data_IF_128418219118
#
_entry.id   IF_128418219118
#
_cell.length_a   1.000
_cell.length_b   1.000
_cell.length_c   1.000
_cell.angle_alpha   90.00
_cell.angle_beta   90.00
_cell.angle_gamma   90.00
#
_symmetry.space_group_name_H-M   'P 1'
#
loop_
_entity.id
_entity.type
_entity.pdbx_description
1 polymer ?
#
# COMPACT_ATOMS: atom_id res chain seq x y z
N UNK A 1 2.78 26.69 -12.84
CA UNK A 1 3.99 27.07 -12.45
C UNK A 1 4.72 25.80 -12.63
N UNK A 2 6.16 26.04 -13.21
CA UNK A 2 7.14 25.58 -14.26
C UNK A 2 8.12 25.33 -13.03
N UNK A 3 8.64 24.08 -13.07
CA UNK A 3 9.74 23.36 -11.53
C UNK A 3 11.21 24.30 -11.19
N UNK A 4 11.20 25.35 -12.24
CA UNK A 4 12.19 26.12 -11.96
C UNK A 4 12.15 27.61 -10.86
N UNK A 5 10.50 27.42 -10.09
CA UNK A 5 10.17 28.41 -9.09
C UNK A 5 10.37 27.51 -7.72
N UNK A 6 10.73 26.00 -7.72
CA UNK A 6 10.30 25.88 -6.80
C UNK A 6 12.21 26.27 -5.85
N UNK A 7 12.30 26.60 -4.62
CA UNK A 7 12.94 26.53 -3.54
C UNK A 7 13.37 25.57 -2.36
N UNK A 8 13.76 25.64 -1.25
CA UNK A 8 14.06 24.64 -0.63
C UNK A 8 12.92 24.93 1.00
N UNK A 9 12.94 26.62 0.83
CA UNK A 9 12.13 27.37 2.06
C UNK A 9 11.91 28.36 0.94
N UNK A 10 10.43 29.07 1.89
CA UNK A 10 9.99 30.10 1.67
C UNK A 10 8.51 30.05 1.66
N UNK A 11 7.23 30.43 0.57
CA UNK A 11 6.01 30.23 0.62
C UNK A 11 5.69 28.75 0.57
N UNK A 12 4.82 28.30 1.25
CA UNK A 12 3.97 27.08 0.83
C UNK A 12 3.45 26.64 -0.06
N UNK A 13 3.32 25.43 -0.95
CA UNK A 13 2.78 25.30 -2.16
C UNK A 13 2.14 24.14 -1.75
N UNK A 14 0.36 24.29 -2.33
CA UNK A 14 -0.65 23.34 -1.63
C UNK A 14 -0.37 22.88 -3.63
N UNK A 15 -0.30 21.14 -3.44
CA UNK A 15 -0.43 20.43 -4.50
C UNK A 15 -1.71 19.36 -4.48
N UNK A 16 -1.62 18.32 -5.34
CA UNK A 16 -2.57 17.22 -5.51
C UNK A 16 -2.23 16.32 -3.72
N UNK A 17 -1.18 16.56 -3.92
CA UNK A 17 -0.22 15.00 -3.00
C UNK A 17 -0.97 16.14 -1.28
N UNK A 18 -0.70 17.36 -1.52
CA UNK A 18 -1.65 17.96 0.41
C UNK A 18 -2.93 17.34 0.41
N UNK A 19 -3.69 17.25 -1.01
CA UNK A 19 -5.43 17.28 -0.68
C UNK A 19 -5.34 15.51 -0.47
N UNK A 20 -5.55 15.31 0.58
CA UNK A 20 -6.40 13.57 0.63
C UNK A 20 -7.92 13.86 1.01
N UNK A 21 -8.26 12.85 1.18
CA UNK A 21 -9.88 12.73 1.41
C UNK A 21 -10.37 12.88 2.89
N UNK A 22 -10.49 13.93 3.28
CA UNK A 22 -11.20 14.76 4.19
C UNK A 22 -9.17 15.30 4.89
N UNK A 23 -8.50 14.91 4.49
CA UNK A 23 -6.94 15.03 5.80
C UNK A 23 -6.29 15.91 4.60
N UNK A 24 -5.68 16.85 5.06
CA UNK A 24 -4.53 17.66 4.73
C UNK A 24 -3.39 16.53 4.93
N UNK A 25 -2.44 16.25 3.76
CA UNK A 25 -1.05 16.14 3.83
C UNK A 25 0.24 17.08 4.17
N UNK A 26 0.73 17.04 4.77
CA UNK A 26 1.80 17.87 4.89
C UNK A 26 2.90 17.93 4.52
N UNK A 27 3.25 17.24 3.02
CA UNK A 27 3.66 17.37 1.70
C UNK A 27 4.84 18.54 1.90
N UNK A 28 6.02 18.70 1.58
CA UNK A 28 6.76 20.06 1.86
C UNK A 28 7.10 20.56 0.49
N UNK A 29 6.55 21.84 -0.02
CA UNK A 29 7.25 22.19 -0.92
C UNK A 29 7.14 24.10 -0.67
N UNK A 30 8.00 24.56 -1.69
CA UNK A 30 8.28 26.08 -1.19
C UNK A 30 8.44 26.72 -2.86
N UNK A 31 8.14 28.57 -2.75
CA UNK A 31 8.48 28.78 -3.10
C UNK A 31 8.98 30.26 -2.44
N UNK A 32 10.03 31.15 -3.90
CA UNK A 32 10.28 32.09 -2.88
C UNK A 32 9.16 33.44 -2.84
N UNK A 33 9.58 33.76 -1.42
CA UNK A 33 8.73 34.71 -0.96
C UNK A 33 7.69 35.99 -1.83
N UNK A 34 9.07 36.47 -2.40
CA UNK A 34 8.72 36.95 -3.56
C UNK A 34 7.96 37.08 -4.63
N UNK A 35 8.07 35.80 -5.21
CA UNK A 35 7.28 35.30 -6.20
C UNK A 35 5.98 34.77 -5.34
N UNK A 36 5.93 34.73 -4.35
CA UNK A 36 4.49 34.64 -3.73
C UNK A 36 3.91 35.89 -3.52
N UNK A 37 4.09 37.06 -3.36
CA UNK A 37 3.78 38.15 -3.49
C UNK A 37 3.13 38.36 -4.98
N UNK A 38 3.77 37.93 -5.90
CA UNK A 38 3.24 38.35 -7.57
C UNK A 38 1.91 37.58 -7.69
N UNK A 39 1.68 36.15 -6.61
CA UNK A 39 0.56 35.35 -6.40
C UNK A 39 -0.72 35.29 -5.15
N UNK A 40 -0.92 36.34 -4.61
CA UNK A 40 -1.38 36.39 -4.18
C UNK A 40 -3.06 36.01 -4.11
N UNK A 41 -3.33 36.43 -5.08
CA UNK A 41 -4.94 35.70 -5.55
C UNK A 41 -5.18 34.17 -5.28
N UNK A 42 -3.74 33.22 -5.35
CA UNK A 42 -4.10 32.26 -5.15
C UNK A 42 -3.82 31.73 -3.47
N UNK A 43 -3.44 32.66 -2.55
CA UNK A 43 -3.01 32.41 -1.03
C UNK A 43 -3.79 31.64 -0.49
N UNK A 44 -3.59 30.49 0.33
CA UNK A 44 -4.70 30.06 1.18
C UNK A 44 -4.36 29.92 2.58
N UNK A 45 -5.15 30.19 3.25
CA UNK A 45 -5.26 30.28 4.37
C UNK A 45 -5.48 28.93 5.56
N UNK A 46 -5.69 28.76 7.07
CA UNK A 46 -5.93 28.03 7.80
C UNK A 46 -7.77 28.51 8.23
N UNK A 47 -8.38 26.99 7.79
CA UNK A 47 -9.40 26.99 7.75
C UNK A 47 -10.06 27.15 6.44
N UNK A 48 -9.19 27.45 5.29
CA UNK A 48 -9.97 27.51 3.99
C UNK A 48 -10.05 26.27 3.17
N UNK A 49 -10.97 25.94 2.66
CA UNK A 49 -11.13 24.18 2.16
C UNK A 49 -10.34 24.06 1.07
N UNK A 50 -9.69 23.16 0.54
CA UNK A 50 -8.83 22.87 -0.38
C UNK A 50 -9.55 21.96 -1.54
N UNK A 51 -9.85 21.89 -2.52
CA UNK A 51 -10.29 20.78 -3.57
C UNK A 51 -9.55 20.55 -4.35
N UNK A 52 -9.36 19.10 -5.11
CA UNK A 52 -8.39 18.79 -5.96
C UNK A 52 -9.13 18.89 -7.04
N UNK A 53 -9.22 19.39 -8.04
CA UNK A 53 -9.92 19.52 -9.73
C UNK A 53 -9.42 18.17 -10.22
N UNK A 54 -8.87 17.41 -10.15
CA UNK A 54 -7.68 16.26 -10.85
C UNK A 54 -7.76 15.14 -9.93
N UNK A 55 -7.80 14.09 -10.51
CA UNK A 55 -8.02 12.65 -9.41
C UNK A 55 -8.85 11.72 -10.08
N UNK A 56 -8.35 11.05 -9.73
CA UNK A 56 -9.86 9.44 -10.20
C UNK A 56 -11.16 9.81 -9.13
N UNK A 57 -11.18 10.30 -7.66
CA UNK A 57 -12.06 10.25 -6.74
C UNK A 57 -12.13 12.02 -6.37
N UNK A 58 -13.24 12.56 -7.67
CA UNK A 58 -13.42 13.80 -7.66
C UNK A 58 -14.94 13.99 -6.99
N UNK A 59 -15.54 15.29 -6.47
CA UNK A 59 -14.38 15.96 -5.31
C UNK A 59 -13.78 15.40 -4.42
N UNK A 60 -12.20 15.91 -4.59
CA UNK A 60 -11.54 15.24 -3.37
C UNK A 60 -11.19 16.66 -2.55
N UNK A 61 -11.12 16.34 -1.51
CA UNK A 61 -11.12 18.11 -0.16
C UNK A 61 -10.28 17.67 0.84
N UNK A 62 -9.88 18.97 1.89
CA UNK A 62 -9.46 18.96 3.14
C UNK A 62 -9.23 20.08 3.61
N UNK A 63 -9.49 20.82 4.65
CA UNK A 63 -9.29 21.73 4.93
C UNK A 63 -7.82 22.10 5.30
N UNK A 64 -7.27 23.63 5.28
CA UNK A 64 -6.16 24.09 5.45
C UNK A 64 -6.08 23.77 7.16
N UNK A 65 -5.03 23.18 7.91
CA UNK A 65 -4.38 23.89 9.27
C UNK A 65 -3.76 24.86 9.38
N UNK A 66 -2.94 25.19 10.34
CA UNK A 66 -2.87 26.17 10.66
C UNK A 66 -0.95 25.88 10.23
N UNK A 67 -0.68 26.60 9.40
CA UNK A 67 0.85 26.47 8.53
C UNK A 67 1.95 27.44 9.06
N UNK A 68 3.49 26.97 9.11
CA UNK A 68 4.31 27.90 9.69
C UNK A 68 4.55 28.77 8.27
N UNK A 69 3.60 29.73 7.79
CA UNK A 69 4.07 30.89 7.03
C UNK A 69 3.12 30.87 5.68
N UNK A 70 3.35 31.63 4.93
CA UNK A 70 2.40 32.07 3.76
C UNK A 70 2.09 30.76 2.66
N UNK A 71 1.09 30.66 2.35
CA UNK A 71 0.90 29.25 1.43
C UNK A 71 -0.10 29.36 -0.30
N UNK A 72 0.07 28.98 -1.16
CA UNK A 72 -0.29 28.77 -2.16
C UNK A 72 -1.22 27.85 -2.63
N UNK A 73 -2.17 28.02 -3.47
CA UNK A 73 -2.51 26.43 -4.19
C UNK A 73 -2.19 26.81 -5.53
N UNK A 74 -1.62 25.31 -6.00
CA UNK A 74 -1.45 25.33 -7.30
C UNK A 74 -1.98 25.00 -8.28
N UNK A 75 -2.32 25.16 -9.78
CA UNK A 75 -3.43 25.26 -10.55
C UNK A 75 -4.56 23.95 -10.50
N UNK A 76 -3.87 23.11 -10.72
CA UNK A 76 -5.27 21.93 -10.08
C UNK A 76 -5.57 21.69 -8.49
N UNK A 77 -5.48 22.68 -7.93
CA UNK A 77 -6.26 22.53 -6.12
C UNK A 77 -6.57 24.04 -6.09
N UNK A 78 -7.96 23.65 -5.85
CA UNK A 78 -8.90 24.84 -5.77
C UNK A 78 -9.64 25.49 -4.31
N UNK A 79 -9.03 26.42 -3.84
CA UNK A 79 -9.22 26.99 -2.95
C UNK A 79 -10.83 27.70 -2.63
N UNK A 80 -11.71 27.14 -1.76
CA UNK A 80 -13.21 27.59 -1.41
C UNK A 80 -12.82 28.45 0.28
N UNK A 81 -13.18 29.64 0.49
CA UNK A 81 -13.47 30.53 1.63
C UNK A 81 -14.48 30.28 1.51
N UNK A 82 -15.31 29.47 2.70
CA UNK A 82 -16.43 29.15 2.78
C UNK A 82 -17.19 30.31 3.39
N UNK A 83 -18.62 30.45 3.32
CA UNK A 83 -19.35 32.09 4.10
C UNK A 83 -19.11 31.78 5.96
N UNK A 84 -19.38 32.50 6.87
CA UNK A 84 -18.90 32.25 7.74
C UNK A 84 -20.38 31.67 8.69
N UNK A 85 -21.46 31.73 7.71
CA UNK A 85 -22.74 31.08 8.33
C UNK A 85 -22.40 29.76 7.85
N UNK A 86 -21.94 29.28 7.54
CA UNK A 86 -21.66 28.25 6.72
C UNK A 86 -20.25 27.56 7.00
N UNK A 87 -20.30 26.21 7.80
CA UNK A 87 -19.57 25.42 8.51
C UNK A 87 -18.78 25.02 7.28
N UNK A 88 -17.44 25.33 7.49
CA UNK A 88 -16.35 24.38 6.67
C UNK A 88 -16.41 23.00 6.71
N UNK A 89 -16.49 22.52 7.44
CA UNK A 89 -16.32 20.86 7.71
C UNK A 89 -18.02 20.30 7.56
N UNK A 90 -19.06 21.49 7.54
CA UNK A 90 -20.17 20.45 6.53
C UNK A 90 -20.03 20.70 5.15
N UNK A 91 -19.41 21.30 4.64
CA UNK A 91 -19.10 21.46 3.03
C UNK A 91 -18.00 20.34 2.71
N UNK A 92 -16.91 20.35 3.59
CA UNK A 92 -16.26 19.07 3.29
C UNK A 92 -16.73 17.86 3.41
N UNK A 93 -17.62 17.47 4.39
CA UNK A 93 -18.52 16.15 4.64
C UNK A 93 -19.38 15.89 3.52
N UNK A 94 -19.91 17.10 2.70
CA UNK A 94 -20.88 17.02 1.62
C UNK A 94 -19.68 16.48 0.59
N UNK A 95 -18.89 17.31 0.26
CA UNK A 95 -17.72 16.58 -0.97
C UNK A 95 -17.63 15.73 -0.98
N UNK A 96 -17.32 14.61 0.52
CA UNK A 96 -17.17 13.56 0.65
C UNK A 96 -18.33 12.54 0.53
N UNK A 97 -19.92 13.14 0.80
CA UNK A 97 -20.59 12.24 0.40
C UNK A 97 -21.06 11.73 -1.02
N UNK A 98 -21.61 10.38 -1.05
CA UNK A 98 -21.60 9.43 -2.11
C UNK A 98 -22.27 10.37 -3.50
N UNK A 99 -23.61 10.50 -2.99
CA UNK A 99 -24.26 11.76 -4.02
C UNK A 99 -23.89 12.87 -4.76
N UNK A 100 -23.22 13.15 -4.06
CA UNK A 100 -22.09 14.05 -4.76
C UNK A 100 -21.19 13.69 -5.38
N UNK A 101 -20.19 13.01 -5.54
CA UNK A 101 -18.93 11.96 -5.93
C UNK A 101 -20.29 11.34 -7.21
N UNK A 102 -21.20 11.34 -7.36
CA UNK A 102 -21.94 10.62 -8.21
C UNK A 102 -22.45 11.80 -9.39
N UNK A 103 -22.71 12.92 -8.27
CA UNK A 103 -22.83 13.68 -9.22
C UNK A 103 -21.79 14.75 -9.82
N UNK A 104 -20.76 14.60 -9.26
CA UNK A 104 -19.45 15.34 -9.68
C UNK A 104 -19.04 14.39 -11.32
N UNK A 105 -19.25 12.79 -10.87
CA UNK A 105 -18.27 11.29 -11.72
C UNK A 105 -19.35 11.98 -13.12
N UNK A 106 -20.95 12.07 -13.09
CA UNK A 106 -22.03 12.55 -13.73
C UNK A 106 -21.27 13.46 -15.21
N UNK A 107 -20.22 14.39 -14.57
CA UNK A 107 -20.00 15.73 -15.31
C UNK A 107 -18.46 15.82 -15.71
N UNK A 108 -18.27 15.16 -14.95
CA UNK A 108 -16.65 14.44 -16.06
C UNK A 108 -17.04 14.23 -17.29
N UNK A 109 -16.07 14.59 -18.02
CA UNK A 109 -15.95 14.19 -19.66
C UNK A 109 -14.62 13.89 -19.79
N UNK A 110 -14.10 13.00 -20.82
CA UNK A 110 -13.24 12.31 -21.55
C UNK A 110 -12.81 11.16 -20.53
N UNK A 111 -11.92 10.36 -21.74
CA UNK A 111 -10.95 8.85 -20.74
C UNK A 111 -9.63 9.45 -20.56
N UNK A 112 -9.36 9.06 -19.23
CA UNK A 112 -7.93 9.16 -18.70
C UNK A 112 -7.74 9.89 -17.15
N UNK A 113 -7.38 11.18 -18.14
CA UNK A 113 -7.18 12.25 -16.66
C UNK A 113 -8.51 13.24 -16.08
N UNK A 114 -9.36 12.42 -14.98
CA UNK A 114 -10.58 13.08 -14.81
C UNK A 114 -10.32 14.70 -14.12
N UNK A 115 -10.98 15.30 -14.90
CA UNK A 115 -11.12 16.77 -14.01
C UNK A 115 -12.49 17.50 -13.71
N UNK A 116 -12.84 17.77 -12.38
CA UNK A 116 -13.58 18.77 -12.23
C UNK A 116 -12.78 20.10 -12.16
N UNK A 117 -13.56 20.49 -13.30
CA UNK A 117 -12.96 22.32 -13.18
C UNK A 117 -13.88 23.16 -12.01
N UNK A 118 -13.03 24.46 -12.44
CA UNK A 118 -13.61 25.37 -11.51
C UNK A 118 -15.26 25.83 -11.74
N UNK A 119 -15.73 25.44 -13.14
CA UNK A 119 -16.56 25.82 -13.49
C UNK A 119 -18.05 24.42 -12.76
N UNK A 120 -17.49 23.18 -13.37
CA UNK A 120 -18.16 22.55 -11.84
C UNK A 120 -18.13 22.53 -10.98
N UNK A 121 -16.97 22.67 -10.04
CA UNK A 121 -17.13 22.83 -8.59
C UNK A 121 -18.15 24.08 -7.92
N UNK A 122 -18.05 25.26 -8.95
CA UNK A 122 -19.06 25.80 -8.03
C UNK A 122 -20.67 26.23 -8.79
N UNK A 123 -20.99 24.52 -9.54
CA UNK A 123 -22.04 24.07 -10.09
C UNK A 123 -22.88 23.07 -8.54
N UNK A 124 -21.86 22.54 -7.52
CA UNK A 124 -21.73 21.27 -6.70
C UNK A 124 -23.13 22.08 -5.86
N UNK A 125 -24.43 21.51 -6.13
CA UNK A 125 -25.69 21.48 -5.28
C UNK A 125 -25.03 21.57 -3.74
N UNK A 126 -24.89 22.42 -2.93
CA UNK A 126 -24.74 22.33 -1.12
C UNK A 126 -25.90 22.53 -0.25
N UNK A 127 -26.55 21.44 -0.31
CA UNK A 127 -27.70 22.04 1.35
C UNK A 127 -27.19 22.79 2.19
N UNK A 128 -27.67 23.95 2.86
CA UNK A 128 -27.14 25.28 3.95
C UNK A 128 -28.42 24.95 4.83
N UNK A 129 -28.33 23.38 5.66
CA UNK A 129 -29.16 23.95 6.71
C UNK A 129 -28.81 24.93 7.35
N UNK A 130 -29.54 25.28 8.48
CA UNK A 130 -29.07 26.74 9.93
C UNK A 130 -27.69 26.43 10.41
N UNK A 131 -26.89 26.91 10.83
CA UNK A 131 -25.44 27.15 11.56
C UNK A 131 -25.19 26.03 12.92
N UNK A 132 -26.42 25.99 13.48
CA UNK A 132 -26.59 25.38 14.34
C UNK A 132 -26.75 23.93 14.61
N UNK A 133 -27.67 23.78 12.58
CA UNK A 133 -28.19 22.10 12.77
C UNK A 133 -26.78 21.59 11.83
N UNK A 134 -26.46 22.29 11.31
CA UNK A 134 -24.61 22.05 10.53
C UNK A 134 -24.04 21.59 11.45
N UNK A 135 -23.53 21.96 12.65
CA UNK A 135 -22.61 22.49 13.81
C UNK A 135 -22.92 20.84 14.45
N UNK A 136 -24.24 20.51 14.66
CA UNK A 136 -24.71 19.35 15.95
C UNK A 136 -24.65 18.18 14.72
N UNK A 137 -24.40 18.36 13.38
CA UNK A 137 -24.47 17.26 12.40
C UNK A 137 -22.93 16.59 12.12
N UNK A 138 -22.10 17.56 12.08
CA UNK A 138 -21.04 18.11 12.24
C UNK A 138 -20.09 17.04 13.28
N UNK A 139 -20.51 17.33 14.67
CA UNK A 139 -20.41 16.62 15.68
C UNK A 139 -20.32 15.40 15.60
N UNK A 140 -21.51 14.80 15.10
CA UNK A 140 -22.06 13.77 15.13
C UNK A 140 -21.40 12.32 14.44
N UNK A 141 -20.82 13.54 13.16
CA UNK A 141 -20.29 12.67 11.96
C UNK A 141 -18.50 12.37 12.46
N UNK A 142 -18.07 13.57 12.49
CA UNK A 142 -17.10 13.63 13.35
C UNK A 142 -17.02 12.23 14.87
N UNK A 143 -17.81 12.29 15.71
CA UNK A 143 -17.99 11.52 16.50
C UNK A 143 -17.61 10.29 16.14
N UNK A 144 -18.10 9.12 14.76
CA UNK A 144 -18.49 8.63 14.41
C UNK A 144 -17.48 7.93 13.83
N UNK A 145 -17.13 8.73 12.74
CA UNK A 145 -15.80 8.44 11.76
C UNK A 145 -14.44 8.49 13.15
N UNK A 146 -14.07 9.01 13.92
CA UNK A 146 -13.43 9.37 15.27
C UNK A 146 -13.47 7.42 15.66
N UNK A 147 -14.47 7.17 15.64
CA UNK A 147 -14.76 5.35 16.04
C UNK A 147 -14.41 4.63 15.36
N UNK A 148 -14.86 5.23 13.99
CA UNK A 148 -14.07 3.88 12.95
C UNK A 148 -12.96 4.31 12.95
N UNK A 149 -12.64 4.89 13.01
CA UNK A 149 -10.67 5.37 12.73
C UNK A 149 -10.01 4.69 14.07
N UNK A 150 -10.42 4.77 14.99
CA UNK A 150 -9.69 3.56 15.84
C UNK A 150 -10.06 2.55 16.14
N UNK A 151 -11.32 1.83 15.46
CA UNK A 151 -11.56 0.34 15.41
C UNK A 151 -10.66 -0.13 13.82
N UNK A 152 -10.31 1.14 12.82
CA UNK A 152 -9.16 0.73 11.21
C UNK A 152 -8.14 0.38 12.18
N UNK A 153 -7.38 1.19 12.94
CA UNK A 153 -6.50 1.11 13.48
C UNK A 153 -5.85 -0.09 14.62
N UNK A 154 -6.71 -0.35 15.31
CA UNK A 154 -6.78 -1.84 15.81
C UNK A 154 -6.73 -2.87 14.85
N UNK A 155 -7.73 -3.31 13.61
CA UNK A 155 -7.54 -4.15 12.79
C UNK A 155 -6.26 -4.02 12.36
N UNK A 156 -5.99 -3.04 12.15
CA UNK A 156 -4.06 -3.07 11.07
C UNK A 156 -3.20 -3.19 11.96
N UNK A 157 -3.46 -3.06 13.43
CA UNK A 157 -2.03 -3.98 14.64
C UNK A 157 -2.75 -5.21 14.11
N UNK A 158 -3.67 -5.83 14.17
CA UNK A 158 -3.90 -7.13 14.05
C UNK A 158 -3.08 -7.43 13.08
N UNK A 159 -3.36 -7.21 11.85
CA UNK A 159 -3.13 -7.49 10.89
C UNK A 159 -1.29 -7.65 10.97
N UNK A 160 -0.61 -6.47 11.12
CA UNK A 160 1.12 -6.86 11.23
C UNK A 160 1.25 -8.16 12.31
N UNK A 161 0.75 -8.01 13.41
CA UNK A 161 0.89 -9.02 14.40
C UNK A 161 0.76 -10.52 13.71
N UNK A 162 -0.45 -10.57 12.46
CA UNK A 162 -0.68 -11.91 12.31
C UNK A 162 0.28 -12.55 11.10
N UNK A 163 0.95 -11.37 10.40
CA UNK A 163 2.11 -11.67 9.82
C UNK A 163 3.51 -12.15 10.15
N UNK A 164 3.73 -12.26 11.29
CA UNK A 164 4.74 -12.58 12.25
C UNK A 164 4.62 -13.95 12.67
N UNK A 165 2.87 -14.31 13.14
CA UNK A 165 2.86 -14.80 14.19
C UNK A 165 3.42 -16.57 13.88
N UNK A 166 2.82 -16.87 12.58
CA UNK A 166 3.45 -18.26 11.81
C UNK A 166 4.54 -18.53 11.98
N UNK A 167 5.70 -17.36 12.35
CA UNK A 167 7.10 -17.72 12.23
C UNK A 167 7.24 -18.09 13.99
N UNK A 168 6.91 -16.68 14.45
CA UNK A 168 7.10 -16.96 15.95
C UNK A 168 6.60 -18.13 16.53
N UNK A 169 5.55 -18.91 16.15
CA UNK A 169 5.36 -20.02 16.66
C UNK A 169 6.15 -21.80 16.57
N UNK A 170 7.25 -21.61 15.30
CA UNK A 170 8.17 -22.48 15.34
C UNK A 170 9.24 -22.00 16.10
N UNK A 171 9.70 -20.65 16.73
CA UNK A 171 10.62 -20.46 17.00
C UNK A 171 10.04 -20.34 18.81
N UNK A 172 9.33 -20.27 19.37
CA UNK A 172 8.50 -20.90 20.37
C UNK A 172 8.47 -22.13 20.74
N UNK A 173 8.08 -22.76 19.77
CA UNK A 173 7.83 -24.46 20.18
C UNK A 173 9.42 -25.24 20.12
N UNK A 174 10.33 -24.72 19.29
CA UNK A 174 11.37 -25.00 19.22
C UNK A 174 12.36 -24.35 20.90
N UNK A 175 11.95 -23.42 21.59
CA UNK A 175 12.71 -22.95 22.51
C UNK A 175 12.20 -23.51 23.70
N UNK A 176 10.73 -23.70 23.92
CA UNK A 176 10.22 -24.62 24.89
C UNK A 176 10.89 -25.93 24.94
N UNK A 177 11.08 -26.62 23.75
CA UNK A 177 11.52 -28.53 23.97
C UNK A 177 12.91 -28.56 24.48
N UNK A 178 13.85 -27.47 24.31
CA UNK A 178 14.87 -27.29 24.14
C UNK A 178 15.77 -28.64 23.33
N UNK A 179 15.57 -28.74 22.41
CA UNK A 179 15.84 -29.61 21.03
C UNK A 179 17.15 -29.71 20.76
N UNK A 180 17.70 -31.04 20.88
CA UNK A 180 19.27 -31.34 20.62
C UNK A 180 18.78 -30.83 19.29
N UNK A 181 20.13 -30.24 18.80
CA UNK A 181 20.35 -29.87 17.08
C UNK A 181 21.61 -30.78 16.27
N UNK A 182 21.65 -31.09 15.02
CA UNK A 182 22.50 -31.85 15.05
C UNK A 182 22.75 -31.07 13.47
N UNK A 183 24.44 -31.28 13.11
CA UNK A 183 24.67 -30.55 11.96
C UNK A 183 23.67 -30.99 10.45
N UNK A 184 23.38 -30.29 9.75
CA UNK A 184 22.58 -30.59 8.40
C UNK A 184 23.24 -32.30 7.56
N UNK A 185 24.23 -32.07 7.61
CA UNK A 185 25.33 -33.31 7.07
C UNK A 185 24.74 -35.00 7.73
N UNK A 186 24.33 -34.40 8.90
CA UNK A 186 24.03 -35.96 9.68
C UNK A 186 22.76 -36.35 9.42
N UNK A 187 21.75 -35.56 9.05
CA UNK A 187 20.50 -35.73 8.54
C UNK A 187 20.24 -35.90 7.23
N UNK A 188 21.15 -35.80 6.15
CA UNK A 188 21.24 -36.08 5.06
C UNK A 188 21.03 -37.66 4.07
N UNK A 189 19.62 -37.77 3.51
CA UNK A 189 19.41 -39.28 2.89
C UNK A 189 20.55 -39.33 1.20
N UNK A 190 20.87 -38.32 1.10
CA UNK A 190 21.63 -37.83 -0.38
C UNK A 190 22.68 -36.98 0.31
N UNK A 191 24.23 -36.82 -0.52
CA UNK A 191 24.62 -35.43 -1.07
C UNK A 191 23.71 -34.34 -1.53
N UNK A 192 23.97 -33.46 -0.98
CA UNK A 192 23.77 -32.20 -1.68
C UNK A 192 24.30 -31.98 -3.16
N UNK A 193 23.41 -31.92 -3.86
CA UNK A 193 23.21 -32.08 -4.68
C UNK A 193 23.46 -30.54 -5.80
N UNK A 194 24.31 -29.55 -6.34
CA UNK A 194 24.06 -28.60 -7.18
C UNK A 194 23.34 -28.58 -8.36
N UNK A 195 22.40 -27.73 -8.76
CA UNK A 195 21.90 -27.50 -10.63
C UNK A 195 23.15 -27.67 -11.42
N UNK A 196 22.87 -27.47 -12.56
CA UNK A 196 23.41 -26.93 -13.77
C UNK A 196 22.82 -25.84 -14.45
N UNK A 197 23.92 -24.70 -14.55
CA UNK A 197 23.47 -24.08 -15.54
C UNK A 197 23.03 -23.79 -17.17
N UNK A 198 22.31 -23.25 -17.63
CA UNK A 198 22.25 -23.59 -19.21
C UNK A 198 21.26 -22.98 -19.71
N UNK A 199 21.79 -22.46 -20.91
CA UNK A 199 21.27 -21.21 -21.79
C UNK A 199 20.01 -21.45 -22.11
N UNK A 200 19.29 -20.43 -22.03
CA UNK A 200 17.88 -20.75 -22.31
C UNK A 200 17.65 -21.01 -23.58
N UNK A 201 16.39 -22.43 -23.99
CA UNK A 201 15.75 -22.35 -25.20
C UNK A 201 15.07 -22.78 -24.90
N UNK A 202 13.63 -22.23 -26.07
CA UNK A 202 12.11 -21.79 -26.08
C UNK A 202 11.91 -22.83 -26.63
N UNK A 203 11.62 -23.67 -26.59
CA UNK A 203 11.38 -25.62 -27.34
C UNK A 203 12.79 -26.64 -26.25
N UNK A 204 13.46 -25.98 -25.29
CA UNK A 204 14.34 -26.64 -24.83
C UNK A 204 13.50 -27.38 -23.43
N UNK A 205 14.57 -28.35 -22.76
CA UNK A 205 13.93 -28.92 -21.53
C UNK A 205 13.66 -28.04 -20.63
N UNK A 206 12.62 -28.23 -19.80
CA UNK A 206 11.80 -27.53 -18.51
C UNK A 206 13.19 -27.51 -17.44
N UNK A 207 13.65 -26.17 -17.01
CA UNK A 207 14.51 -25.43 -15.86
C UNK A 207 13.65 -25.42 -14.91
N UNK A 208 13.62 -25.23 -13.72
CA UNK A 208 12.98 -23.81 -13.01
C UNK A 208 13.84 -22.93 -12.96
N UNK A 209 13.25 -21.74 -12.40
CA UNK A 209 14.38 -20.11 -12.28
C UNK A 209 14.49 -20.54 -10.98
N UNK A 210 15.33 -19.70 -10.52
CA UNK A 210 15.62 -19.67 -9.00
C UNK A 210 13.95 -18.41 -8.11
N UNK A 211 13.39 -17.61 -9.06
CA UNK A 211 12.29 -17.26 -8.49
C UNK A 211 11.24 -18.70 -8.19
N UNK A 212 11.37 -19.85 -8.42
CA UNK A 212 10.43 -20.88 -7.83
C UNK A 212 10.28 -20.60 -6.30
N UNK A 213 11.33 -20.48 -6.04
CA UNK A 213 11.38 -20.62 -4.14
C UNK A 213 10.85 -19.24 -3.77
N UNK A 214 9.53 -19.84 -3.24
CA UNK A 214 8.79 -18.51 -2.89
C UNK A 214 8.13 -19.46 -1.53
N UNK A 215 8.11 -18.32 -0.30
CA UNK A 215 7.73 -18.37 1.13
C UNK A 215 7.58 -19.92 1.68
N UNK A 216 8.68 -20.36 1.54
CA UNK A 216 8.90 -22.20 1.87
C UNK A 216 8.45 -22.79 1.14
N UNK A 217 7.83 -22.48 0.20
CA UNK A 217 7.55 -23.76 -1.33
C UNK A 217 8.54 -23.37 -2.44
N UNK A 218 8.55 -24.29 -3.72
CA UNK A 218 8.46 -24.59 -4.89
C UNK A 218 7.51 -24.46 -5.43
N UNK A 219 7.59 -23.11 -6.18
CA UNK A 219 6.34 -23.12 -7.40
C UNK A 219 6.59 -23.65 -8.87
N UNK A 220 6.36 -24.96 -9.44
CA UNK A 220 7.10 -25.45 -10.52
C UNK A 220 6.56 -24.64 -11.63
N UNK A 221 5.81 -23.43 -11.78
CA UNK A 221 5.28 -22.53 -12.99
C UNK A 221 6.26 -21.88 -13.34
N UNK A 222 7.12 -21.87 -12.35
CA UNK A 222 8.05 -20.48 -12.36
C UNK A 222 9.50 -21.35 -12.74
N UNK A 223 9.33 -21.66 -14.59
CA UNK A 223 10.32 -22.26 -14.74
C UNK A 223 11.04 -21.43 -16.16
N UNK A 224 11.59 -21.98 -17.03
CA UNK A 224 12.09 -21.74 -18.61
C UNK A 224 12.29 -22.80 -19.15
N UNK A 225 12.63 -23.13 -20.75
CA UNK A 225 13.11 -23.91 -21.33
C UNK A 225 14.79 -23.55 -21.69
N UNK A 226 15.54 -24.39 -21.12
CA UNK A 226 16.74 -24.88 -21.04
C UNK A 226 17.43 -25.83 -22.20
N UNK A 227 18.71 -25.58 -22.64
CA UNK A 227 19.45 -26.49 -23.32
C UNK A 227 20.13 -27.62 -23.24
N UNK A 228 18.69 -28.48 -22.43
CA UNK A 228 19.68 -30.19 -22.52
C UNK A 228 18.30 -31.04 -22.91
N UNK A 229 19.23 -32.11 -22.94
CA UNK A 229 18.68 -33.22 -23.53
C UNK A 229 18.15 -34.13 -22.62
N UNK A 230 17.04 -34.78 -22.83
CA UNK A 230 16.30 -35.82 -21.33
C UNK A 230 17.29 -36.60 -20.82
N UNK A 231 18.49 -36.83 -21.32
CA UNK A 231 19.77 -37.50 -20.84
C UNK A 231 20.52 -36.77 -19.78
N UNK A 232 20.91 -35.28 -20.24
CA UNK A 232 21.37 -34.40 -19.50
C UNK A 232 20.61 -34.08 -18.50
N UNK A 233 19.29 -33.93 -18.22
CA UNK A 233 18.42 -33.77 -17.34
C UNK A 233 18.42 -34.85 -15.81
N UNK A 234 18.91 -35.80 -16.71
CA UNK A 234 18.62 -37.05 -15.42
C UNK A 234 18.73 -36.72 -14.19
N UNK A 235 20.14 -36.41 -13.73
CA UNK A 235 20.51 -36.46 -13.07
C UNK A 235 20.10 -34.68 -11.86
N UNK A 236 19.72 -34.16 -12.64
CA UNK A 236 18.85 -33.03 -12.41
C UNK A 236 17.64 -32.59 -12.25
N UNK A 237 16.53 -33.98 -12.06
CA UNK A 237 15.26 -34.40 -12.31
C UNK A 237 14.73 -33.52 -10.71
N UNK A 238 13.64 -32.70 -11.08
CA UNK A 238 13.59 -32.66 -9.28
C UNK A 238 12.24 -33.68 -9.40
N UNK A 239 12.46 -34.35 -7.79
CA UNK A 239 11.70 -34.95 -7.09
C UNK A 239 10.74 -34.54 -6.01
N UNK A 240 9.45 -35.18 -5.68
CA UNK A 240 8.84 -34.95 -4.55
C UNK A 240 9.49 -34.90 -3.36
N UNK A 241 8.95 -34.13 -2.44
CA UNK A 241 9.89 -34.04 -0.83
C UNK A 241 11.39 -33.30 -1.10
N UNK A 242 11.91 -33.14 -2.63
CA UNK A 242 12.88 -32.20 -2.26
C UNK A 242 13.06 -30.77 -1.64
N UNK A 243 14.12 -30.54 -1.09
CA UNK A 243 14.36 -29.28 -0.59
C UNK A 243 15.10 -28.54 -1.03
N UNK A 244 14.74 -27.47 -1.86
CA UNK A 244 15.82 -26.04 -2.95
C UNK A 244 16.17 -24.95 -1.68
N UNK A 245 17.58 -24.90 -2.15
CA UNK A 245 17.64 -23.10 -1.41
C UNK A 245 18.50 -22.57 -2.47
N UNK A 246 17.75 -21.24 -2.01
CA UNK A 246 19.17 -20.19 -2.83
C UNK A 246 20.24 -19.97 -3.26
N UNK A 247 21.22 -20.60 -3.65
CA UNK A 247 22.79 -20.33 -3.36
C UNK A 247 23.74 -18.88 -3.45
N UNK A 248 22.53 -18.01 -4.13
CA UNK A 248 23.28 -16.48 -4.07
C UNK A 248 22.18 -15.65 -4.65
N UNK A 249 22.17 -14.42 -3.87
CA UNK A 249 21.38 -13.20 -4.02
C UNK A 249 21.79 -12.24 -3.49
N UNK A 250 21.20 -11.07 -3.86
CA UNK A 250 21.58 -9.33 -3.57
C UNK A 250 21.28 -9.35 -2.75
N UNK A 251 20.59 -10.05 -2.05
CA UNK A 251 20.18 -9.27 -0.32
C UNK A 251 20.38 -10.36 0.71
N UNK A 252 21.48 -10.06 1.96
CA UNK A 252 21.66 -11.20 2.85
C UNK A 252 20.06 -11.94 3.46
N UNK A 253 19.42 -11.53 3.03
CA UNK A 253 17.96 -11.53 3.53
C UNK A 253 17.31 -13.14 3.33
N UNK A 254 17.73 -12.77 1.83
CA UNK A 254 17.25 -14.04 0.85
C UNK A 254 18.01 -15.00 0.78
N UNK A 255 19.73 -14.83 0.40
CA UNK A 255 20.52 -15.74 0.50
C UNK A 255 20.31 -16.80 1.09
N UNK A 256 20.44 -18.05 0.74
CA UNK A 256 19.72 -19.25 1.53
C UNK A 256 18.30 -19.48 1.85
N UNK A 257 17.60 -18.72 1.67
CA UNK A 257 16.33 -19.24 1.53
C UNK A 257 15.79 -20.14 1.29
N UNK A 258 14.78 -20.99 1.37
CA UNK A 258 14.54 -22.32 0.95
C UNK A 258 13.03 -22.60 0.35
N UNK A 259 12.79 -23.57 -0.12
CA UNK A 259 11.69 -24.40 -0.69
C UNK A 259 11.43 -25.63 -1.13
N UNK A 260 10.53 -26.25 -0.49
CA UNK A 260 9.88 -28.13 -0.14
C UNK A 260 9.21 -27.76 -1.57
N UNK A 261 8.96 -28.99 -2.23
CA UNK A 261 8.58 -29.10 -3.31
C UNK A 261 7.12 -30.59 -2.83
N UNK A 262 6.03 -29.99 -2.13
CA UNK A 262 4.93 -31.15 -1.80
C UNK A 262 3.96 -31.96 -3.12
N UNK A 263 4.69 -31.48 -3.90
CA UNK A 263 3.61 -31.77 -4.88
C UNK A 263 4.24 -32.54 -5.98
N UNK A 264 3.47 -33.46 -6.77
CA UNK A 264 4.73 -34.68 -8.19
C UNK A 264 4.82 -34.05 -8.59
N UNK A 265 6.42 -33.09 -9.74
CA UNK A 265 6.42 -32.93 -10.27
C UNK A 265 6.23 -33.32 -11.73
N UNK A 266 6.21 -32.80 -12.75
CA UNK A 266 6.29 -33.26 -13.99
C UNK A 266 8.21 -33.21 -14.63
N UNK A 267 8.73 -33.96 -15.23
CA UNK A 267 9.78 -33.52 -16.11
C UNK A 267 10.55 -32.42 -16.01
N UNK A 268 11.06 -31.80 -14.93
CA UNK A 268 11.71 -30.07 -14.60
C UNK A 268 12.96 -30.77 -13.78
N UNK A 269 14.33 -30.20 -14.45
CA UNK A 269 15.16 -30.23 -13.81
C UNK A 269 15.79 -28.41 -12.84
N UNK A 270 16.50 -28.41 -12.44
CA UNK A 270 16.99 -26.98 -11.22
C UNK A 270 18.21 -26.67 -11.99
N UNK A 271 18.30 -25.38 -11.44
CA UNK A 271 19.52 -24.68 -12.07
C UNK A 271 20.45 -24.62 -10.96
N UNK A 272 22.01 -24.19 -11.61
CA UNK A 272 22.91 -24.29 -10.06
C UNK A 272 22.95 -22.89 -9.36
N UNK A 273 22.06 -22.46 -9.57
CA UNK A 273 21.85 -21.11 -8.70
C UNK A 273 20.63 -21.73 -7.56
N UNK A 274 20.67 -23.06 -7.59
CA UNK A 274 19.92 -23.92 -6.43
C UNK A 274 20.78 -24.94 -5.88
N UNK A 275 20.68 -25.03 -4.50
CA UNK A 275 21.15 -26.34 -4.12
C UNK A 275 20.14 -27.23 -3.35
N UNK A 276 19.74 -28.94 -4.14
CA UNK A 276 18.95 -29.76 -3.22
C UNK A 276 19.58 -30.10 -2.25
N UNK A 277 18.61 -30.38 -0.76
CA UNK A 277 18.87 -30.84 0.34
C UNK A 277 17.29 -32.27 0.34
N UNK A 278 17.93 -33.35 0.77
CA UNK A 278 17.85 -34.66 0.83
C UNK A 278 17.58 -34.97 2.01
N UNK A 279 16.77 -35.03 2.90
CA UNK A 279 16.74 -35.57 4.46
C UNK A 279 16.32 -36.78 4.52
N UNK A 280 17.04 -37.82 5.73
CA UNK A 280 16.48 -39.29 5.91
C UNK A 280 15.16 -38.88 6.61
N UNK A 281 14.52 -39.60 5.98
CA UNK A 281 12.51 -39.43 6.92
C UNK A 281 12.78 -40.05 8.17
N UNK A 282 13.53 -40.72 8.27
CA UNK A 282 13.32 -41.39 9.25
C UNK A 282 13.80 -40.56 10.79
N UNK A 283 14.64 -39.56 10.74
CA UNK A 283 15.56 -38.66 11.50
C UNK A 283 14.72 -37.13 11.40
N UNK A 284 14.17 -36.95 9.92
CA UNK A 284 13.33 -35.67 10.00
C UNK A 284 12.23 -35.87 8.55
N UNK A 285 11.37 -35.05 9.02
CA UNK A 285 10.10 -34.87 7.60
C UNK A 285 10.53 -33.70 7.23
N UNK A 286 10.30 -34.09 5.99
CA UNK A 286 10.53 -32.70 4.96
C UNK A 286 9.85 -31.40 5.19
N UNK A 287 8.49 -31.39 5.28
CA UNK A 287 7.99 -30.42 5.75
C UNK A 287 8.56 -29.49 7.27
N UNK A 288 8.86 -30.44 8.29
CA UNK A 288 9.48 -30.23 9.30
C UNK A 288 11.17 -29.31 9.07
N UNK A 289 12.03 -29.70 8.08
CA UNK A 289 12.82 -29.17 7.85
C UNK A 289 12.49 -27.50 6.83
N UNK A 290 11.38 -27.81 6.28
CA UNK A 290 11.19 -26.29 5.66
C UNK A 290 10.66 -25.55 6.56
N UNK A 291 9.72 -25.80 7.37
CA UNK A 291 9.52 -25.01 8.58
C UNK A 291 10.37 -24.08 9.66
N UNK A 292 11.59 -25.19 9.77
CA UNK A 292 12.73 -24.74 11.14
C UNK A 292 14.10 -24.08 9.55
N UNK A 293 13.84 -24.15 8.79
CA UNK A 293 14.45 -23.52 7.85
C UNK A 293 14.37 -22.10 7.52
N UNK A 294 12.95 -21.60 7.79
CA UNK A 294 12.93 -20.43 7.95
C UNK A 294 12.42 -19.76 9.33
N UNK A 295 13.08 -20.57 10.37
CA UNK A 295 13.38 -20.25 11.62
C UNK A 295 14.23 -19.00 12.28
N UNK A 296 14.44 -18.24 13.03
CA UNK A 296 15.62 -17.60 13.36
C UNK A 296 16.57 -18.22 13.64
N UNK A 297 16.53 -19.62 14.49
CA UNK A 297 17.87 -19.74 14.35
C UNK A 297 18.37 -20.67 13.44
N UNK A 298 18.00 -20.78 12.23
CA UNK A 298 18.70 -21.63 11.50
C UNK A 298 19.38 -20.37 10.12
N UNK A 299 17.72 -19.26 10.60
CA UNK A 299 18.71 -17.85 9.62
C UNK A 299 19.73 -17.44 10.19
N UNK A 300 19.97 -17.18 11.24
CA UNK A 300 20.75 -16.91 11.70
C UNK A 300 22.41 -16.77 11.67
N UNK A 301 22.36 -18.28 11.56
CA UNK A 301 23.34 -19.33 10.98
C UNK A 301 23.90 -18.94 9.50
N UNK A 302 23.00 -18.99 8.93
CA UNK A 302 22.78 -19.20 6.95
C UNK A 302 23.68 -17.82 6.93
N UNK A 303 22.98 -16.96 7.26
CA UNK A 303 23.15 -15.02 7.02
C UNK A 303 24.67 -14.88 7.67
N UNK A 304 25.38 -15.45 8.93
CA UNK A 304 26.61 -15.16 9.15
C UNK A 304 27.37 -16.20 8.88
N UNK A 305 26.85 -17.67 7.97
CA UNK A 305 27.76 -18.00 7.23
C UNK A 305 28.02 -17.60 5.61
N UNK A 306 27.33 -16.50 5.27
CA UNK A 306 27.19 -16.09 3.64
C UNK A 306 28.43 -15.09 3.39
N UNK A 307 29.01 -15.21 2.02
CA UNK A 307 29.76 -14.19 2.07
C UNK A 307 29.84 -13.32 0.37
N UNK A 308 29.80 -12.45 0.36
CA UNK A 308 29.46 -11.38 -0.25
C UNK A 308 30.44 -11.83 -1.51
N UNK A 309 30.00 -11.47 -3.06
CA UNK A 309 31.70 -11.23 -3.82
C UNK A 309 30.58 -10.23 -4.96
N UNK A 310 31.08 -9.32 -5.66
CA UNK A 310 30.96 -8.40 -6.20
C UNK A 310 29.30 -7.91 -5.90
N UNK A 311 28.68 -7.60 -4.73
CA UNK A 311 27.19 -7.13 -3.71
C UNK A 311 26.35 -8.58 -3.95
N UNK A 312 26.91 -9.76 -4.54
CA UNK A 312 26.17 -10.91 -4.53
C UNK A 312 26.41 -11.42 -3.41
N UNK A 313 25.74 -11.53 -2.30
CA UNK A 313 25.76 -12.72 -1.03
C UNK A 313 25.37 -14.15 -1.80
N UNK A 314 26.64 -15.13 -1.29
CA UNK A 314 26.69 -16.38 -1.83
C UNK A 314 26.54 -17.66 -0.51
N UNK A 315 26.25 -18.46 -0.69
CA UNK A 315 26.76 -19.80 0.09
C UNK A 315 27.14 -20.65 -0.39
N UNK A 316 27.83 -21.89 0.06
CA UNK A 316 27.86 -23.41 -0.52
C UNK A 316 27.56 -24.60 0.56
N UNK A 317 27.86 -25.90 -0.58
CA UNK A 317 27.21 -26.49 0.06
C UNK A 317 28.03 -26.98 2.23
N UNK A 318 29.37 -27.15 1.42
CA UNK A 318 30.42 -26.70 3.25
C UNK A 318 29.89 -26.01 4.59
N UNK A 319 29.54 -24.93 3.71
CA UNK A 319 28.37 -23.83 4.84
C UNK A 319 27.30 -24.20 5.45
N UNK A 320 26.53 -25.05 4.29
CA UNK A 320 25.30 -25.32 4.93
C UNK A 320 25.26 -26.77 5.19
N UNK A 321 26.34 -27.53 4.81
CA UNK A 321 26.45 -28.78 5.76
C UNK A 321 26.67 -28.49 7.48
N UNK A 322 27.04 -27.63 7.77
CA UNK A 322 27.53 -27.11 9.27
C UNK A 322 26.49 -26.61 9.93
N UNK A 323 25.13 -26.27 9.37
CA UNK A 323 23.97 -26.01 9.77
C UNK A 323 23.47 -26.40 10.93
N UNK A 324 23.60 -25.97 12.13
CA UNK A 324 22.78 -26.94 13.14
C UNK A 324 21.27 -26.43 12.96
N UNK A 325 20.30 -27.99 13.10
CA UNK A 325 19.09 -27.88 13.12
C UNK A 325 18.68 -28.63 14.00
N UNK A 326 17.36 -28.64 14.15
CA UNK A 326 17.13 -29.29 15.46
C UNK A 326 16.27 -29.86 14.84
N UNK A 327 16.22 -31.85 15.45
CA UNK A 327 16.03 -32.97 15.54
C UNK A 327 15.54 -33.16 16.61
N UNK A 328 14.04 -32.96 16.31
CA UNK A 328 13.22 -34.02 18.04
C UNK A 328 12.75 -34.88 17.08
N UNK A 329 12.13 -35.98 18.22
CA UNK A 329 11.35 -36.89 17.46
C UNK A 329 10.35 -36.60 17.10
N UNK A 330 9.92 -37.85 15.66
CA UNK A 330 9.32 -37.53 14.49
C UNK A 330 7.73 -37.39 15.08
N UNK A 331 7.88 -37.90 16.07
CA UNK A 331 6.29 -37.75 17.15
C UNK A 331 6.02 -36.31 17.25
N UNK A 332 6.98 -35.48 17.50
CA UNK A 332 7.36 -33.94 18.03
C UNK A 332 7.38 -33.20 16.77
N UNK A 333 8.05 -33.23 15.92
CA UNK A 333 7.69 -32.87 14.46
C UNK A 333 6.72 -32.71 13.56
N UNK A 334 5.57 -33.89 13.73
CA UNK A 334 4.42 -34.10 13.53
C UNK A 334 3.37 -32.79 14.09
N UNK A 335 3.87 -32.96 15.43
CA UNK A 335 2.96 -31.48 16.47
C UNK A 335 3.56 -30.56 16.12
N UNK A 336 4.40 -30.31 16.13
CA UNK A 336 4.81 -28.70 15.46
C UNK A 336 4.06 -28.34 13.96
N UNK A 337 4.79 -29.35 13.29
CA UNK A 337 3.87 -29.20 12.14
C UNK A 337 2.17 -29.02 12.10
N UNK A 338 1.75 -29.62 12.66
CA UNK A 338 -0.12 -29.44 12.78
C UNK A 338 -0.48 -28.40 13.43
N UNK A 339 0.40 -27.72 14.89
CA UNK A 339 0.19 -26.13 15.52
C UNK A 339 0.52 -25.43 14.17
N UNK A 340 1.46 -25.59 13.42
CA UNK A 340 1.40 -24.06 12.71
C UNK A 340 0.93 -24.57 11.24
N UNK A 341 0.24 -25.38 10.91
CA UNK A 341 -1.05 -25.42 10.11
C UNK A 341 -1.87 -25.22 10.55
N UNK A 342 -2.44 -25.17 11.98
CA UNK A 342 -3.64 -25.12 12.27
C UNK A 342 -3.10 -23.32 12.61
N UNK A 343 -2.56 -22.69 13.07
CA UNK A 343 -1.99 -21.52 13.34
C UNK A 343 -2.29 -20.36 11.63
N UNK A 344 -1.71 -21.16 10.43
CA UNK A 344 -1.46 -20.66 8.98
C UNK A 344 -3.42 -20.22 8.54
N UNK A 345 -4.22 -21.49 9.23
CA UNK A 345 -5.72 -21.37 9.02
C UNK A 345 -6.16 -20.27 9.49
N UNK A 346 -5.88 -20.53 10.89
CA UNK A 346 -6.04 -19.12 11.80
C UNK A 346 -5.97 -17.79 11.39
N UNK A 347 -4.75 -17.57 11.18
CA UNK A 347 -4.16 -16.36 10.00
C UNK A 347 -5.28 -16.23 8.96
N UNK A 348 -5.22 -17.06 8.14
CA UNK A 348 -5.91 -17.02 6.98
C UNK A 348 -7.89 -16.62 7.26
N UNK A 349 -8.23 -17.18 7.96
CA UNK A 349 -9.38 -17.08 8.63
C UNK A 349 -9.80 -15.56 9.17
N UNK A 350 -8.52 -14.76 10.09
CA UNK A 350 -8.62 -13.80 10.76
C UNK A 350 -8.85 -12.65 9.25
N UNK A 351 -7.40 -12.83 8.59
CA UNK A 351 -7.39 -12.03 6.96
C UNK A 351 -8.68 -12.13 6.34
N UNK A 352 -9.02 -13.03 6.34
CA UNK A 352 -10.88 -12.94 5.85
C UNK A 352 -11.60 -11.60 6.28
N UNK A 353 -11.83 -12.11 7.90
CA UNK A 353 -12.68 -11.17 8.71
C UNK A 353 -11.57 -9.78 8.61
N UNK A 354 -10.98 -9.87 8.40
CA UNK A 354 -9.94 -8.12 8.45
C UNK A 354 -10.48 -7.59 6.96
N UNK A 355 -10.72 -8.38 6.06
CA UNK A 355 -10.97 -7.80 4.77
C UNK A 355 -12.39 -7.13 4.86
N UNK A 356 -13.14 -8.35 5.37
CA UNK A 356 -14.74 -8.23 5.43
C UNK A 356 -15.41 -6.94 6.29
N UNK A 357 -14.56 -6.94 7.47
CA UNK A 357 -14.64 -5.77 8.54
C UNK A 357 -13.92 -4.22 7.48
N UNK A 358 -12.89 -3.99 7.07
CA UNK A 358 -12.93 -2.51 5.86
C UNK A 358 -13.91 -2.13 4.82
N UNK A 359 -14.34 -3.42 3.92
CA UNK A 359 -15.65 -3.14 3.28
C UNK A 359 -16.68 -2.76 3.82
N UNK A 360 -17.28 -3.13 5.10
CA UNK A 360 -17.93 -2.89 6.12
C UNK A 360 -17.93 -0.96 6.81
N UNK A 361 -16.35 -0.76 6.96
CA UNK A 361 -16.22 0.69 7.27
C UNK A 361 -16.47 1.49 6.45
N UNK A 362 -15.98 1.40 4.95
CA UNK A 362 -16.47 1.97 3.78
C UNK A 362 -17.62 2.55 4.05
N UNK A 363 -18.79 1.32 3.67
CA UNK A 363 -19.90 1.07 3.76
C UNK A 363 -20.78 2.13 5.02
N UNK A 364 -19.77 1.77 6.08
CA UNK A 364 -20.78 2.38 7.08
C UNK A 364 -20.25 3.90 7.04
N UNK A 365 -19.13 4.49 6.40
CA UNK A 365 -19.02 6.30 6.37
C UNK A 365 -19.99 6.65 5.33
N UNK A 366 -19.92 5.77 4.07
CA UNK A 366 -21.13 6.64 3.01
C UNK A 366 -22.23 6.25 3.64
N UNK A 367 -22.73 5.26 4.07
CA UNK A 367 -24.43 5.46 5.13
C UNK A 367 -24.39 6.75 5.95
N UNK A 368 -23.30 6.54 6.60
CA UNK A 368 -23.57 7.48 7.74
C UNK A 368 -23.45 9.22 6.93
N UNK A 369 -22.68 9.41 6.20
CA UNK A 369 -23.04 10.63 5.18
C UNK A 369 -24.15 10.78 4.43
N UNK A 370 -24.66 9.67 4.29
CA UNK A 370 -26.11 9.65 3.40
C UNK A 370 -27.09 9.89 4.53
N UNK A 371 -27.17 9.69 5.42
CA UNK A 371 -28.12 9.40 6.70
C UNK A 371 -27.78 11.45 7.32
N UNK A 372 -26.91 11.97 7.70
CA UNK A 372 -26.61 13.27 7.91
C UNK A 372 -27.17 14.39 6.96
N UNK A 373 -27.19 14.02 5.17
CA UNK A 373 -27.24 15.18 4.27
C UNK A 373 -28.81 14.36 3.84
N UNK A 374 -29.59 13.17 4.78
CA UNK A 374 -31.19 13.02 4.60
C UNK A 374 -31.82 13.58 5.12
N UNK A 375 -31.05 14.00 6.79
CA UNK A 375 -31.85 14.40 8.34
C UNK A 375 -31.94 13.57 8.77
N UNK A 376 -31.62 12.17 8.73
CA UNK A 376 -31.58 11.28 9.66
C UNK A 376 -30.57 10.55 10.72
N UNK A 377 -29.31 11.57 10.74
CA UNK A 377 -28.51 11.12 10.93
C UNK A 377 -28.96 11.82 12.83
N UNK A 378 -29.42 12.91 12.91
CA UNK A 378 -29.60 13.61 13.94
C UNK A 378 -30.87 13.73 14.56
N UNK A 379 -31.85 13.92 15.75
CA UNK A 379 -33.18 13.95 15.76
C UNK A 379 -33.15 15.78 15.37
N UNK A 380 -34.43 16.29 14.49
CA UNK A 380 -34.25 17.73 14.24
C UNK A 380 -34.81 18.55 15.11
N UNK A 381 -33.99 19.70 15.32
CA UNK A 381 -34.61 21.00 16.55
C UNK A 381 -35.73 21.82 16.23
N UNK A 382 -36.98 21.86 16.90
CA UNK A 382 -38.04 22.54 16.53
C UNK A 382 -37.48 24.46 16.51
N UNK A 383 -36.70 24.27 17.31
CA UNK A 383 -36.38 25.52 17.78
C UNK A 383 -35.00 26.64 16.59
N UNK A 384 -34.48 25.44 15.79
CA UNK A 384 -33.79 26.26 15.26
C UNK A 384 -34.15 26.64 13.87
N UNK A 385 -34.11 27.67 13.22
CA UNK A 385 -34.60 28.84 12.31
C UNK A 385 -34.72 27.81 11.06
N UNK A 386 -35.50 28.00 10.21
CA UNK A 386 -35.86 27.73 9.11
C UNK A 386 -34.48 27.83 8.01
N UNK A 387 -34.26 26.65 7.45
CA UNK A 387 -33.14 26.89 6.47
C UNK A 387 -33.52 27.66 5.04
N UNK A 388 -34.90 28.56 4.92
CA UNK A 388 -34.95 29.54 3.90
C UNK A 388 -34.05 31.12 4.46
N UNK A 389 -34.20 30.77 5.71
CA UNK A 389 -34.01 32.38 6.54
C UNK A 389 -32.62 32.51 6.24
N UNK A 390 -31.49 31.76 6.06
CA UNK A 390 -30.41 31.65 6.36
C UNK A 390 -29.99 32.12 4.69
N UNK A 391 -30.60 31.12 3.67
CA UNK A 391 -30.28 31.33 2.41
C UNK A 391 -31.04 32.97 2.21
N UNK A 392 -32.11 32.97 2.49
CA UNK A 392 -32.04 34.51 1.99
C UNK A 392 -30.95 35.34 2.60
N UNK A 393 -30.30 35.51 3.92
CA UNK A 393 -29.50 36.05 4.15
C UNK A 393 -27.99 36.09 3.01
N UNK A 394 -27.86 34.53 2.88
CA UNK A 394 -27.12 34.29 1.82
C UNK A 394 -27.04 34.89 0.49
N UNK A 395 -28.35 35.31 0.16
CA UNK A 395 -28.85 35.99 -1.10
C UNK A 395 -28.57 37.48 -1.64
N UNK A 396 -28.69 38.02 -0.29
CA UNK A 396 -28.97 39.46 -0.03
C UNK A 396 -27.41 40.02 0.50
N UNK A 397 -26.77 39.13 0.97
CA UNK A 397 -24.89 39.61 0.71
C UNK A 397 -24.39 39.54 -0.26
N UNK A 398 -24.72 38.63 -1.28
CA UNK A 398 -24.06 38.07 -2.52
C UNK A 398 -24.38 39.37 -3.90
N UNK A 399 -25.86 40.48 -3.42
CA UNK A 399 -26.07 41.59 -4.41
C UNK A 399 -25.26 42.72 -3.84
N UNK A 400 -24.40 42.73 -2.77
CA UNK A 400 -23.73 44.26 -2.54
C UNK A 400 -22.68 43.41 -3.72
N UNK A 401 -22.01 45.02 -4.14
CA UNK A 401 -21.00 44.87 -5.31
C UNK A 401 -19.42 44.61 -4.52
N UNK A 402 -19.09 42.93 -4.91
CA UNK A 402 -17.67 42.46 -4.40
C UNK A 402 -16.57 43.97 -5.30
N UNK A 403 -15.32 43.75 -4.64
CA UNK A 403 -14.39 44.18 -5.49
C UNK A 403 -14.35 44.04 -7.08
N UNK A 404 -14.28 44.72 -7.96
CA UNK A 404 -14.28 44.60 -9.38
C UNK A 404 -12.70 44.11 -9.59
N UNK A 405 -12.71 42.56 -10.12
CA UNK A 405 -11.60 42.28 -10.50
C UNK A 405 -11.42 43.00 -11.65
N UNK A 406 -10.30 43.61 -11.83
CA UNK A 406 -9.69 44.60 -13.06
C UNK A 406 -10.04 43.58 -14.46
N UNK A 407 -10.27 44.86 -15.61
CA UNK A 407 -10.43 44.40 -16.72
C UNK A 407 -9.10 43.81 -17.53
N UNK A 408 -8.86 42.73 -18.21
CA UNK A 408 -7.89 41.96 -18.83
C UNK A 408 -7.34 43.32 -19.70
N UNK A 409 -5.97 44.03 -19.26
CA UNK A 409 -5.75 44.55 -20.66
C UNK A 409 -4.81 44.09 -21.44
N UNK A 410 -5.06 44.06 -22.46
CA UNK A 410 -4.14 43.93 -23.64
C UNK A 410 -3.72 42.42 -23.64
N UNK A 411 -4.14 42.10 -24.91
CA UNK A 411 -3.17 40.65 -25.86
C UNK A 411 -2.05 41.50 -26.97
N UNK A 412 -0.56 41.29 -26.42
CA UNK A 412 0.34 41.67 -27.00
C UNK A 412 0.09 41.03 -28.86
N UNK A 413 0.39 41.97 -29.50
CA UNK A 413 0.31 41.07 -31.07
C UNK A 413 2.06 39.69 -31.08
N UNK A 414 1.40 39.16 -31.87
CA UNK A 414 2.39 37.94 -32.16
C UNK A 414 3.92 38.43 -32.75
N UNK A 415 5.11 38.93 -32.53
CA UNK A 415 6.14 38.63 -33.68
C UNK A 415 5.85 37.10 -34.97
N UNK A 416 6.35 37.83 -35.84
CA UNK A 416 6.54 36.56 -37.06
C UNK A 416 7.72 35.67 -36.74
N UNK A 417 7.45 34.51 -37.22
CA UNK A 417 8.24 33.31 -37.44
C UNK A 417 9.75 33.58 -38.56
N UNK A 418 10.65 33.51 -38.12
CA UNK A 418 11.84 33.84 -38.54
C UNK A 418 12.14 32.47 -39.70
N UNK A 419 11.93 32.57 -41.20
CA UNK A 419 12.25 31.10 -41.88
C UNK A 419 13.61 30.72 -41.43
N UNK A 420 13.90 29.63 -41.61
CA UNK A 420 14.91 28.65 -41.71
C UNK A 420 15.68 29.07 -43.37
N UNK A 421 17.07 29.24 -43.13
CA UNK A 421 17.86 29.05 -44.52
C UNK A 421 18.98 28.11 -43.32
N UNK A 422 19.44 27.82 -44.13
CA UNK A 422 21.21 26.94 -44.11
C UNK A 422 21.43 26.09 -42.48
#
# INVERSE_FOLDING_TARGET
MASRHYTESGARVIRLQNIGDGVFRDEKAFIDVSYFEQLRDHEVRAGDLVIASLGEELPRACIVPELNGPAIVKADCIRARIHPQVDTRWVLHMLMAPATRDWATSRIKGVGRPRLGMAGIRQIPIPVPPLTEQKRIVAALEGYFSRITFASSSVQAAKRRLETLAKRIVDARLDALHVRTSPLLSILAAPLANGRSVPTDVEGFPVLRLTALRDGTLDLSERKGGRWTAADAQQFLVQKDDFFISRGNGSLSLVGRGGLLSDEPDAVAFPDTMIRIRVDRDQVLPEFLSLVWGSRKVREQIEKSARTTAGIYKINQRMIQGIQVPVPSVTVQQQIIADVCAAREGIGRARGQIQQTRVREDYLRSSLLAQAFTGRLVRQNPLDEPASVLLERLRGERGAPGPTLGTRRGRSEKAPQKETLL
#
